data_IF_048393773849
#
_entry.id   IF_048393773849
#
_cell.length_a   1.000
_cell.length_b   1.000
_cell.length_c   1.000
_cell.angle_alpha   90.00
_cell.angle_beta   90.00
_cell.angle_gamma   90.00
#
_symmetry.space_group_name_H-M   'P 1'
#
loop_
_entity.id
_entity.type
_entity.pdbx_description
1 polymer ?
#
# COMPACT_ATOMS: atom_id res chain seq x y z
N UNK A 1 32.17 14.74 43.90
CA UNK A 1 32.82 15.96 44.43
C UNK A 1 33.43 16.60 43.52
N UNK A 2 33.23 17.67 43.12
CA UNK A 2 33.34 19.26 42.44
C UNK A 2 34.43 19.47 41.51
N UNK A 3 34.07 19.69 40.18
CA UNK A 3 34.48 20.31 39.18
C UNK A 3 35.49 21.33 39.67
N UNK A 4 36.13 21.58 38.36
CA UNK A 4 36.37 23.39 37.82
C UNK A 4 36.80 22.77 36.48
N UNK A 5 35.95 23.69 35.66
CA UNK A 5 36.37 24.94 34.61
C UNK A 5 37.44 25.01 33.75
N UNK A 6 37.57 24.61 32.47
CA UNK A 6 38.30 25.41 31.21
C UNK A 6 37.38 26.64 30.62
N UNK A 7 37.76 27.79 30.58
CA UNK A 7 36.74 28.50 29.43
C UNK A 7 37.93 29.69 29.65
N UNK A 8 38.38 30.48 28.08
CA UNK A 8 37.91 31.31 27.27
C UNK A 8 38.90 31.24 26.05
N UNK A 9 38.32 31.66 25.01
CA UNK A 9 38.10 31.92 23.45
C UNK A 9 39.15 33.54 23.64
N UNK A 10 39.64 34.53 22.30
CA UNK A 10 39.46 34.11 20.80
C UNK A 10 40.31 34.83 20.09
N UNK A 11 40.73 34.93 18.91
CA UNK A 11 40.90 35.94 17.61
C UNK A 11 41.70 35.57 16.95
N UNK A 12 41.19 34.96 15.81
CA UNK A 12 41.07 35.74 14.16
C UNK A 12 42.65 35.88 13.69
N UNK A 13 42.54 35.21 12.54
CA UNK A 13 42.93 35.84 11.54
C UNK A 13 42.55 35.98 10.11
N UNK A 14 42.27 36.44 9.34
CA UNK A 14 41.60 36.92 8.17
C UNK A 14 42.80 36.39 6.88
N UNK A 15 41.98 36.18 5.73
CA UNK A 15 43.21 35.86 4.35
C UNK A 15 42.39 34.95 3.57
N UNK A 16 41.73 34.91 2.24
CA UNK A 16 42.35 36.11 1.21
C UNK A 16 41.54 35.37 0.17
N UNK A 17 41.24 35.64 -0.75
CA UNK A 17 41.09 35.00 -2.32
C UNK A 17 41.89 35.25 -2.93
N UNK A 18 42.11 33.74 -3.66
CA UNK A 18 42.31 33.77 -5.20
C UNK A 18 42.94 32.20 -5.68
N UNK A 19 42.52 32.25 -7.40
CA UNK A 19 42.05 31.31 -7.81
C UNK A 19 43.46 29.87 -8.21
N UNK A 20 43.27 28.72 -8.00
CA UNK A 20 44.54 27.89 -8.86
C UNK A 20 43.52 26.76 -9.01
N UNK A 21 43.63 26.27 -10.54
CA UNK A 21 42.94 25.24 -11.49
C UNK A 21 43.47 24.25 -10.58
N UNK A 22 42.29 23.32 -10.70
CA UNK A 22 42.22 21.70 -10.18
C UNK A 22 42.38 21.11 -11.72
N UNK A 23 43.14 19.99 -11.93
CA UNK A 23 42.91 19.43 -13.19
C UNK A 23 42.39 18.15 -12.60
N UNK A 24 41.07 17.87 -13.75
CA UNK A 24 40.55 16.52 -13.42
C UNK A 24 41.11 15.51 -13.70
N UNK A 25 41.01 14.25 -13.60
CA UNK A 25 41.57 13.07 -13.64
C UNK A 25 40.33 12.43 -14.18
N UNK A 26 40.68 12.11 -15.09
CA UNK A 26 39.01 11.52 -16.39
C UNK A 26 39.37 9.76 -15.90
N UNK A 27 38.12 9.08 -15.30
CA UNK A 27 38.13 7.84 -15.31
C UNK A 27 37.19 7.44 -16.20
N UNK A 28 37.71 6.97 -17.77
CA UNK A 28 36.62 6.56 -18.74
C UNK A 28 36.47 4.75 -18.44
N UNK A 29 35.26 4.32 -18.17
CA UNK A 29 34.79 2.94 -18.62
C UNK A 29 32.96 3.57 -18.82
N UNK A 30 32.94 2.80 -20.45
CA UNK A 30 31.72 2.73 -20.89
C UNK A 30 31.87 2.43 -22.66
N UNK A 31 31.54 1.60 -22.98
CA UNK A 31 31.37 0.64 -24.10
C UNK A 31 30.76 1.25 -25.57
N UNK A 32 31.64 1.68 -26.58
CA UNK A 32 31.22 1.99 -27.67
C UNK A 32 30.07 2.05 -28.81
N UNK A 33 29.32 3.10 -28.87
CA UNK A 33 28.68 2.97 -30.10
C UNK A 33 29.21 3.86 -31.07
N UNK A 34 29.96 3.76 -31.72
CA UNK A 34 30.16 4.43 -33.22
C UNK A 34 29.35 4.54 -34.16
N UNK A 35 29.04 6.08 -33.59
CA UNK A 35 28.37 6.61 -34.98
C UNK A 35 29.06 7.66 -35.73
N UNK A 36 28.88 7.44 -37.30
CA UNK A 36 29.88 7.92 -38.50
C UNK A 36 29.03 7.85 -39.43
N UNK A 37 28.28 9.08 -39.48
CA UNK A 37 27.15 9.80 -40.51
C UNK A 37 27.86 10.16 -41.86
N UNK A 38 27.61 9.61 -42.68
CA UNK A 38 27.56 10.86 -43.94
C UNK A 38 25.98 10.56 -44.97
N UNK A 39 25.86 12.32 -45.44
CA UNK A 39 24.59 12.56 -46.53
C UNK A 39 24.96 12.34 -48.05
N UNK A 40 23.52 12.11 -48.45
CA UNK A 40 22.90 12.80 -49.53
C UNK A 40 22.08 12.26 -50.17
N UNK A 41 21.41 13.31 -50.04
CA UNK A 41 20.01 13.07 -51.36
C UNK A 41 19.29 12.51 -51.98
N UNK A 42 17.96 12.44 -52.23
CA UNK A 42 17.55 12.74 -53.25
C UNK A 42 16.47 11.14 -53.74
N UNK A 43 14.95 11.58 -53.73
CA UNK A 43 13.31 10.64 -54.70
C UNK A 43 13.85 9.99 -55.86
N UNK A 44 13.02 8.67 -55.63
CA UNK A 44 12.61 8.51 -57.11
C UNK A 44 11.77 7.25 -56.35
N UNK A 45 10.51 7.09 -56.74
CA UNK A 45 9.48 6.17 -56.48
C UNK A 45 10.14 4.94 -57.88
N UNK A 46 9.96 4.08 -58.29
CA UNK A 46 9.36 2.76 -58.93
C UNK A 46 9.57 1.18 -58.54
N UNK A 47 8.70 0.40 -59.11
CA UNK A 47 8.06 -0.41 -58.42
C UNK A 47 8.50 -2.52 -58.26
N UNK A 48 7.87 -3.05 -57.80
CA UNK A 48 7.46 -4.40 -57.74
C UNK A 48 8.76 -5.64 -57.89
N UNK A 49 8.40 -6.45 -57.40
CA UNK A 49 7.65 -7.73 -57.38
C UNK A 49 7.11 -8.39 -55.63
N UNK A 50 5.93 -9.54 -55.81
CA UNK A 50 6.14 -10.43 -55.16
C UNK A 50 6.54 -11.20 -54.62
N UNK A 51 6.98 -12.06 -54.18
CA UNK A 51 6.94 -12.82 -53.13
C UNK A 51 7.73 -13.53 -51.74
N UNK A 52 6.91 -13.59 -51.14
CA UNK A 52 7.14 -14.09 -49.71
C UNK A 52 6.34 -15.33 -49.38
N UNK A 53 7.40 -16.48 -49.40
CA UNK A 53 6.83 -18.07 -49.12
C UNK A 53 6.56 -17.90 -47.55
N UNK A 54 5.69 -18.87 -47.30
CA UNK A 54 5.24 -19.23 -46.01
C UNK A 54 5.47 -19.84 -45.05
N UNK A 55 5.77 -18.75 -43.78
CA UNK A 55 5.82 -19.55 -42.53
C UNK A 55 5.04 -19.63 -41.72
N UNK A 56 4.94 -21.52 -41.02
CA UNK A 56 3.43 -21.23 -40.70
C UNK A 56 3.48 -20.50 -39.31
N UNK A 57 2.31 -19.99 -39.35
CA UNK A 57 1.82 -19.21 -38.21
C UNK A 57 0.68 -20.30 -36.91
N UNK A 58 1.18 -20.38 -35.72
CA UNK A 58 0.61 -21.14 -35.35
C UNK A 58 -0.97 -20.67 -34.87
N UNK A 59 -1.95 -21.52 -35.22
CA UNK A 59 -3.24 -20.76 -35.24
C UNK A 59 -3.73 -21.70 -34.30
N UNK A 60 -4.39 -20.66 -33.01
CA UNK A 60 -4.91 -21.02 -32.01
C UNK A 60 -6.38 -21.18 -32.56
N UNK A 61 -6.48 -22.30 -32.68
CA UNK A 61 -8.07 -22.58 -32.59
C UNK A 61 -8.77 -22.56 -31.34
N UNK A 62 -9.96 -21.50 -31.40
CA UNK A 62 -10.88 -21.24 -30.23
C UNK A 62 -11.77 -22.05 -31.00
N UNK A 63 -12.00 -23.35 -30.19
CA UNK A 63 -13.50 -23.65 -30.13
C UNK A 63 -14.75 -22.72 -29.93
N UNK A 64 -16.32 -22.55 -30.66
CA UNK A 64 -16.90 -21.85 -30.18
C UNK A 64 -17.48 -22.31 -28.62
N UNK A 65 -17.93 -21.53 -28.21
CA UNK A 65 -18.74 -21.70 -26.64
C UNK A 65 -19.94 -22.64 -27.38
N UNK A 66 -20.24 -23.48 -26.77
CA UNK A 66 -21.53 -24.10 -26.25
C UNK A 66 -22.91 -23.16 -25.68
N UNK A 67 -23.35 -22.83 -26.58
CA UNK A 67 -24.56 -21.72 -26.19
C UNK A 67 -25.41 -22.80 -24.86
N UNK A 68 -24.64 -22.76 -23.34
CA UNK A 68 -25.72 -22.92 -22.58
C UNK A 68 -26.53 -21.65 -22.22
N UNK A 69 -27.57 -21.29 -22.63
CA UNK A 69 -28.69 -20.21 -22.79
C UNK A 69 -28.94 -21.08 -20.98
N UNK A 70 -28.68 -20.37 -19.93
CA UNK A 70 -29.42 -19.83 -18.61
C UNK A 70 -28.18 -20.11 -17.61
N UNK A 71 -27.56 -18.17 -17.52
CA UNK A 71 -27.32 -17.38 -16.47
C UNK A 71 -27.13 -16.16 -16.87
N UNK A 72 -28.36 -15.49 -17.10
CA UNK A 72 -28.39 -14.71 -16.60
C UNK A 72 -27.85 -14.17 -15.13
N UNK A 73 -26.33 -13.57 -15.24
CA UNK A 73 -25.56 -13.07 -14.25
C UNK A 73 -26.34 -12.03 -13.86
N UNK A 74 -27.77 -11.89 -13.27
CA UNK A 74 -27.74 -10.73 -12.07
C UNK A 74 -26.90 -10.32 -11.33
N UNK A 75 -26.72 -8.98 -11.65
CA UNK A 75 -25.72 -8.43 -10.41
C UNK A 75 -26.40 -8.73 -9.20
N UNK A 76 -26.01 -9.63 -8.41
CA UNK A 76 -26.72 -10.03 -6.99
C UNK A 76 -26.19 -8.99 -5.75
N UNK A 77 -27.12 -7.67 -5.80
CA UNK A 77 -26.36 -6.79 -4.53
C UNK A 77 -27.02 -7.94 -3.56
N UNK A 78 -26.23 -7.52 -2.27
CA UNK A 78 -26.14 -7.99 -0.64
C UNK A 78 -27.70 -7.17 -0.19
N UNK A 79 -28.68 -8.50 -0.16
CA UNK A 79 -30.11 -8.69 0.52
C UNK A 79 -30.11 -7.97 1.88
N UNK A 80 -29.10 -8.56 2.63
CA UNK A 80 -28.89 -7.87 4.13
C UNK A 80 -27.44 -7.87 4.45
N UNK A 81 -27.29 -7.07 4.42
CA UNK A 81 -25.71 -6.52 4.87
C UNK A 81 -24.86 -7.27 6.10
N UNK A 82 -26.34 -7.20 7.32
CA UNK A 82 -26.00 -8.60 8.28
C UNK A 82 -25.65 -9.27 8.46
N UNK A 83 -26.16 -10.29 7.31
CA UNK A 83 -26.29 -11.69 7.02
C UNK A 83 -25.81 -11.93 5.44
N UNK A 84 -24.68 -11.68 5.09
CA UNK A 84 -24.26 -12.16 3.57
C UNK A 84 -24.39 -13.45 3.54
N UNK A 85 -24.87 -13.70 2.45
CA UNK A 85 -24.80 -15.17 1.78
C UNK A 85 -23.02 -15.27 1.48
N UNK A 86 -22.01 -15.83 2.02
CA UNK A 86 -21.31 -16.34 1.84
C UNK A 86 -20.86 -17.43 0.68
N UNK A 87 -20.13 -16.99 -0.58
CA UNK A 87 -19.49 -18.61 -1.09
C UNK A 87 -18.25 -18.91 -0.89
N UNK A 88 -18.41 -20.55 -0.54
CA UNK A 88 -16.66 -20.45 -0.69
C UNK A 88 -15.42 -20.96 -1.04
N UNK A 89 -14.76 -20.72 -1.37
CA UNK A 89 -13.23 -20.70 -1.69
C UNK A 89 -12.99 -22.10 -2.55
N UNK A 90 -12.13 -22.02 -3.61
CA UNK A 90 -11.41 -23.19 -3.57
C UNK A 90 -10.06 -23.35 -2.25
N UNK A 91 -9.95 -24.84 -2.12
CA UNK A 91 -9.28 -25.13 -0.48
C UNK A 91 -8.06 -24.84 -1.00
N UNK A 92 -6.89 -24.50 0.10
CA UNK A 92 -5.43 -24.37 -0.11
C UNK A 92 -4.95 -25.39 -0.90
N UNK A 93 -5.44 -26.77 -0.22
CA UNK A 93 -5.03 -28.06 -0.99
C UNK A 93 -5.19 -28.02 -2.47
N UNK A 94 -5.89 -27.33 -3.07
CA UNK A 94 -7.00 -27.38 -4.46
C UNK A 94 -5.79 -25.95 -5.03
N UNK A 95 -5.53 -24.91 -4.66
CA UNK A 95 -5.01 -24.13 -5.05
C UNK A 95 -3.79 -24.37 -5.46
N UNK A 96 -2.77 -25.14 -4.20
CA UNK A 96 -1.45 -25.12 -3.99
C UNK A 96 -1.18 -26.98 -3.26
N UNK A 97 -1.46 -27.92 -4.76
CA UNK A 97 -0.89 -29.05 -4.33
C UNK A 97 0.36 -29.60 -3.98
N UNK A 98 0.65 -30.41 -3.33
CA UNK A 98 1.53 -30.77 -2.45
C UNK A 98 2.08 -29.86 -1.62
N UNK A 99 1.51 -28.51 -0.91
CA UNK A 99 1.86 -27.73 0.32
C UNK A 99 0.98 -28.08 1.32
N UNK A 100 1.81 -27.92 2.53
CA UNK A 100 1.13 -28.00 3.81
C UNK A 100 1.09 -26.16 3.98
N UNK A 101 0.12 -25.78 4.96
CA UNK A 101 -0.05 -24.57 5.93
C UNK A 101 1.26 -24.68 7.29
N UNK A 102 2.14 -24.02 7.47
CA UNK A 102 3.15 -24.24 8.47
C UNK A 102 3.21 -23.30 9.51
N UNK A 103 3.56 -23.40 10.47
CA UNK A 103 4.19 -22.31 11.52
C UNK A 103 5.39 -22.35 12.20
N UNK A 104 6.01 -21.34 12.81
CA UNK A 104 7.39 -20.95 12.93
C UNK A 104 6.87 -20.67 14.59
N UNK A 105 6.78 -21.44 15.60
CA UNK A 105 6.77 -20.43 16.63
C UNK A 105 8.25 -19.84 17.44
N UNK A 106 8.00 -18.70 17.85
CA UNK A 106 8.73 -17.75 18.64
C UNK A 106 8.35 -17.28 20.09
N UNK A 107 9.12 -16.73 20.93
CA UNK A 107 8.94 -16.65 22.15
C UNK A 107 9.20 -15.07 22.17
N UNK A 108 8.40 -14.07 22.41
CA UNK A 108 8.82 -12.89 21.99
C UNK A 108 9.13 -12.53 23.92
N UNK A 109 10.59 -12.31 24.28
CA UNK A 109 10.99 -12.51 25.29
C UNK A 109 10.50 -11.25 26.92
N UNK A 110 10.07 -10.19 26.06
CA UNK A 110 9.50 -9.04 27.01
C UNK A 110 8.17 -9.96 28.03
N UNK A 111 7.71 -10.55 26.80
CA UNK A 111 5.84 -10.67 27.34
C UNK A 111 5.73 -12.01 27.28
N UNK A 112 6.48 -12.91 26.99
CA UNK A 112 6.52 -14.33 27.29
C UNK A 112 5.37 -14.96 25.95
N UNK A 113 4.61 -14.35 25.19
CA UNK A 113 3.98 -14.41 24.05
C UNK A 113 4.54 -14.81 23.02
N UNK A 114 3.45 -16.20 22.77
CA UNK A 114 4.15 -17.32 21.63
C UNK A 114 3.76 -16.77 20.35
N UNK A 115 4.24 -16.71 19.54
CA UNK A 115 4.01 -15.93 18.13
C UNK A 115 4.04 -17.32 17.49
N UNK A 116 2.89 -17.30 16.47
CA UNK A 116 2.74 -18.55 15.24
C UNK A 116 3.01 -17.61 14.08
N UNK A 117 4.16 -17.79 13.37
CA UNK A 117 4.68 -16.84 11.67
C UNK A 117 4.44 -18.12 10.67
N UNK A 118 3.34 -17.77 10.04
CA UNK A 118 3.05 -18.39 8.83
C UNK A 118 3.94 -19.05 7.69
N UNK A 119 4.26 -19.86 7.25
CA UNK A 119 4.36 -20.00 6.43
C UNK A 119 4.17 -21.32 5.22
N UNK A 120 4.73 -21.41 4.11
CA UNK A 120 3.98 -22.45 3.40
C UNK A 120 5.07 -23.40 3.07
N UNK A 121 4.55 -25.05 3.10
CA UNK A 121 6.03 -25.87 2.87
C UNK A 121 5.83 -26.36 1.60
N UNK A 122 6.15 -26.41 0.82
CA UNK A 122 6.11 -27.16 -0.32
C UNK A 122 6.78 -28.61 -0.57
N UNK A 123 5.89 -30.01 -0.19
CA UNK A 123 7.03 -31.23 -0.47
C UNK A 123 7.28 -31.35 -1.80
N UNK A 124 8.50 -32.11 -2.12
CA UNK A 124 9.06 -32.56 -3.13
C UNK A 124 9.12 -33.79 -3.55
N UNK A 125 9.47 -34.76 -4.21
CA UNK A 125 9.83 -36.11 -4.64
C UNK A 125 11.15 -36.30 -4.72
N UNK A 126 11.25 -37.87 -4.06
CA UNK A 126 12.80 -37.97 -4.10
C UNK A 126 13.38 -38.32 -2.63
N UNK A 127 14.88 -37.85 -2.15
CA UNK A 127 15.33 -37.56 -1.71
C UNK A 127 15.27 -36.30 -0.95
N UNK A 128 15.01 -35.01 -2.16
CA UNK A 128 15.33 -33.61 -2.27
C UNK A 128 14.39 -33.08 -0.70
N UNK A 129 15.03 -32.21 -0.24
CA UNK A 129 13.99 -31.56 1.18
C UNK A 129 12.97 -30.65 0.57
N UNK A 130 12.03 -30.30 1.67
CA UNK A 130 11.15 -29.53 1.08
C UNK A 130 12.05 -28.12 0.95
N UNK A 131 10.06 -27.45 0.38
CA UNK A 131 11.07 -25.74 0.33
C UNK A 131 9.93 -24.73 0.65
N UNK A 132 10.52 -23.83 1.81
CA UNK A 132 9.50 -23.38 2.67
C UNK A 132 9.49 -21.80 1.86
N UNK A 133 8.13 -21.38 1.98
CA UNK A 133 8.07 -19.83 0.91
C UNK A 133 7.11 -19.07 2.18
N UNK A 134 7.51 -18.36 1.80
CA UNK A 134 6.19 -16.74 2.41
C UNK A 134 4.78 -17.08 2.08
N UNK A 135 3.86 -17.05 2.54
CA UNK A 135 2.42 -17.45 2.98
C UNK A 135 1.47 -15.92 3.49
N UNK A 136 0.55 -16.05 2.71
CA UNK A 136 -0.29 -14.58 3.31
C UNK A 136 -1.67 -15.43 2.87
N UNK A 137 -1.85 -16.44 2.99
CA UNK A 137 -3.16 -16.69 2.50
C UNK A 137 -3.83 -16.65 4.02
N UNK A 138 -3.60 -16.11 5.35
CA UNK A 138 -4.07 -16.75 6.48
C UNK A 138 -4.50 -17.80 6.75
N UNK A 139 -5.44 -17.85 8.26
CA UNK A 139 -6.18 -19.28 7.99
C UNK A 139 -7.28 -19.55 7.41
N UNK A 140 -7.44 -20.68 7.12
CA UNK A 140 -8.33 -21.70 6.19
C UNK A 140 -9.48 -22.12 7.15
N UNK A 141 -10.57 -21.98 6.39
CA UNK A 141 -11.61 -23.31 6.77
C UNK A 141 -12.48 -22.05 7.80
N UNK A 142 -12.50 -21.45 7.81
CA UNK A 142 -12.71 -19.86 8.95
C UNK A 142 -14.28 -19.55 8.32
N UNK A 143 -15.28 -19.55 8.50
CA UNK A 143 -17.18 -19.19 8.11
C UNK A 143 -16.77 -17.99 8.36
N UNK A 144 -16.65 -16.61 7.59
CA UNK A 144 -16.36 -15.49 7.28
C UNK A 144 -17.94 -14.59 8.11
N UNK A 145 -18.92 -15.61 8.54
CA UNK A 145 -19.64 -14.95 9.89
C UNK A 145 -19.04 -14.92 11.11
N UNK A 146 -17.70 -15.35 11.40
CA UNK A 146 -17.44 -15.59 12.43
C UNK A 146 -16.73 -14.53 12.74
N UNK A 147 -16.06 -14.64 11.81
CA UNK A 147 -14.75 -13.89 11.40
C UNK A 147 -13.21 -14.83 12.01
N UNK A 148 -11.79 -14.16 11.74
CA UNK A 148 -10.88 -14.48 11.95
C UNK A 148 -10.41 -14.63 13.84
N UNK A 149 -9.42 -15.75 14.16
CA UNK A 149 -9.29 -15.55 15.04
C UNK A 149 -8.07 -14.47 15.71
N UNK A 150 -8.78 -13.07 16.60
CA UNK A 150 -8.08 -11.63 17.47
C UNK A 150 -6.53 -11.89 17.86
N UNK A 151 -5.54 -12.76 17.25
CA UNK A 151 -4.58 -13.17 17.51
C UNK A 151 -3.54 -12.28 18.24
N UNK A 152 -4.11 -10.94 17.75
CA UNK A 152 -3.28 -9.91 18.22
C UNK A 152 -3.65 -8.97 19.77
N UNK A 153 -4.52 -10.09 20.08
CA UNK A 153 -5.74 -9.32 21.24
C UNK A 153 -4.92 -9.16 22.16
N UNK A 154 -4.07 -10.22 22.76
CA UNK A 154 -3.46 -10.22 24.01
C UNK A 154 -1.66 -9.29 23.94
N UNK A 155 -1.05 -8.86 22.79
CA UNK A 155 -0.58 -7.88 22.69
C UNK A 155 -0.91 -6.99 22.83
N UNK A 156 -2.29 -6.18 22.21
CA UNK A 156 -2.53 -4.99 22.42
C UNK A 156 -3.22 -4.52 23.73
N UNK A 157 -3.96 -5.73 24.01
CA UNK A 157 -4.79 -5.58 25.72
C UNK A 157 -3.13 -5.09 27.06
N UNK A 158 -2.05 -5.98 26.67
CA UNK A 158 -0.82 -5.70 27.58
C UNK A 158 -0.40 -4.32 27.29
N UNK A 159 -0.30 -3.83 26.04
CA UNK A 159 0.33 -2.42 26.00
C UNK A 159 -0.40 -1.06 26.49
N UNK A 160 -2.01 -1.58 26.39
CA UNK A 160 -3.06 -0.01 26.53
C UNK A 160 -2.97 -0.46 28.12
N UNK A 161 -2.88 -1.53 28.92
CA UNK A 161 -2.54 -1.69 30.17
C UNK A 161 -1.34 -0.51 30.80
N UNK A 162 -0.12 -0.75 29.67
CA UNK A 162 0.71 0.35 30.17
C UNK A 162 0.42 1.92 30.29
N UNK A 163 -0.47 2.12 29.17
CA UNK A 163 -0.97 3.37 28.84
C UNK A 163 0.21 4.61 28.53
N UNK A 164 0.74 4.17 27.13
CA UNK A 164 1.71 4.46 26.55
C UNK A 164 1.47 5.98 26.01
N UNK A 165 1.99 7.30 25.66
CA UNK A 165 1.45 8.05 24.92
C UNK A 165 1.04 8.08 23.79
N UNK A 166 1.50 7.23 22.93
CA UNK A 166 1.46 7.08 21.55
C UNK A 166 1.74 5.37 21.02
N UNK A 167 0.48 4.78 20.65
CA UNK A 167 0.47 3.52 20.45
C UNK A 167 1.28 3.11 18.75
N UNK A 168 1.91 3.44 18.53
CA UNK A 168 2.76 2.99 16.74
C UNK A 168 3.81 2.77 16.81
N UNK A 169 4.02 1.81 15.93
CA UNK A 169 5.30 0.51 16.17
C UNK A 169 6.83 2.02 15.93
N UNK A 170 6.10 3.34 15.00
CA UNK A 170 7.28 4.22 14.90
C UNK A 170 7.59 4.57 16.29
N UNK A 171 7.00 4.76 16.70
CA UNK A 171 6.90 5.50 18.65
C UNK A 171 7.55 4.45 19.56
N UNK A 172 7.17 3.48 19.38
CA UNK A 172 8.04 1.85 20.10
C UNK A 172 9.39 1.75 19.99
N UNK A 173 9.48 1.88 18.44
CA UNK A 173 10.78 1.48 17.56
C UNK A 173 11.84 2.31 18.26
N UNK A 174 11.44 3.67 18.18
CA UNK A 174 11.86 5.26 18.78
C UNK A 174 12.60 4.83 20.39
N UNK A 175 11.59 4.43 20.91
CA UNK A 175 11.91 4.20 22.73
C UNK A 175 13.01 2.81 22.35
N UNK A 176 13.23 2.20 21.62
CA UNK A 176 14.01 1.31 21.74
C UNK A 176 13.46 -0.22 22.15
N UNK A 177 12.13 -0.34 21.83
CA UNK A 177 11.15 -1.14 22.46
C UNK A 177 11.23 -2.12 20.78
N UNK A 178 11.37 -3.48 20.98
CA UNK A 178 10.77 -4.52 19.89
C UNK A 178 9.29 -5.06 20.47
N UNK A 179 8.49 -4.89 19.61
CA UNK A 179 7.03 -5.22 19.84
C UNK A 179 6.85 -6.92 19.26
N UNK A 180 6.06 -6.87 19.38
CA UNK A 180 5.50 -8.67 19.12
C UNK A 180 5.47 -8.53 17.36
N UNK A 181 5.13 -7.17 16.92
CA UNK A 181 4.82 -7.66 15.74
C UNK A 181 6.42 -7.01 14.53
N UNK A 182 7.36 -6.61 15.66
CA UNK A 182 8.27 -6.63 15.06
C UNK A 182 8.98 -7.91 15.22
N UNK A 183 8.85 -8.68 15.91
CA UNK A 183 9.41 -10.13 16.15
C UNK A 183 8.74 -10.95 15.24
N UNK A 184 7.70 -10.95 15.01
CA UNK A 184 6.62 -11.21 13.93
C UNK A 184 7.44 -11.32 12.72
N UNK A 185 7.47 -9.50 12.37
CA UNK A 185 7.76 -9.89 10.69
C UNK A 185 9.24 -9.96 10.50
N UNK A 186 10.08 -9.87 11.66
CA UNK A 186 11.44 -10.30 11.59
C UNK A 186 11.69 -11.81 10.85
N UNK A 187 10.78 -12.12 11.87
CA UNK A 187 10.70 -13.99 11.92
C UNK A 187 10.36 -14.53 10.36
N UNK A 188 9.28 -13.60 10.16
CA UNK A 188 8.34 -13.89 8.44
C UNK A 188 9.43 -13.64 7.69
N UNK A 189 10.45 -12.48 7.64
CA UNK A 189 10.96 -11.75 7.19
C UNK A 189 12.74 -12.91 6.91
N UNK A 190 13.27 -13.76 7.95
CA UNK A 190 14.37 -14.28 8.16
C UNK A 190 15.32 -13.27 8.22
N UNK A 191 14.99 -12.40 9.06
CA UNK A 191 16.08 -11.28 9.53
C UNK A 191 15.76 -11.20 10.94
N UNK A 192 16.75 -9.88 11.70
CA UNK A 192 17.25 -10.11 13.14
C UNK A 192 16.12 -9.08 13.36
N UNK A 193 15.16 -9.35 14.97
CA UNK A 193 14.15 -8.40 14.62
C UNK A 193 14.85 -6.84 15.47
N UNK A 194 15.83 -6.50 16.01
CA UNK A 194 17.26 -5.34 16.12
C UNK A 194 16.56 -4.76 15.08
N UNK A 195 17.24 -5.23 13.52
CA UNK A 195 17.39 -4.61 12.39
C UNK A 195 16.18 -4.20 11.85
N UNK A 196 14.95 -5.03 12.16
CA UNK A 196 13.61 -4.46 12.08
C UNK A 196 13.28 -3.14 12.75
N UNK A 197 13.38 -3.44 14.29
CA UNK A 197 13.47 -2.30 14.76
C UNK A 197 14.05 -0.93 14.34
N UNK A 198 14.98 -1.36 14.19
CA UNK A 198 16.16 -0.16 13.56
C UNK A 198 15.66 0.90 12.45
N UNK A 199 14.90 -0.21 11.35
CA UNK A 199 14.61 0.56 10.02
C UNK A 199 13.04 1.15 10.15
N UNK A 200 12.52 0.32 10.89
CA UNK A 200 11.02 1.17 11.42
C UNK A 200 11.36 2.74 12.50
N UNK A 201 12.26 2.96 13.46
CA UNK A 201 12.20 3.65 14.08
C UNK A 201 12.96 5.05 12.93
N UNK A 202 13.58 4.75 11.63
CA UNK A 202 14.02 5.95 10.76
C UNK A 202 13.35 6.07 9.68
N UNK A 203 12.09 5.38 9.78
CA UNK A 203 10.85 5.71 8.92
C UNK A 203 11.58 5.15 7.98
N UNK A 204 12.51 3.76 7.53
CA UNK A 204 12.87 3.36 6.30
C UNK A 204 11.93 2.07 6.00
N UNK A 205 10.66 1.53 6.80
CA UNK A 205 10.32 0.54 7.00
C UNK A 205 9.01 0.98 7.61
N UNK A 206 7.89 0.26 7.72
CA UNK A 206 6.93 0.59 8.43
C UNK A 206 5.48 -0.85 8.67
N UNK A 207 5.41 -1.18 9.51
CA UNK A 207 4.33 -1.94 10.30
C UNK A 207 2.81 -1.82 9.96
N UNK A 208 2.00 -1.60 9.43
CA UNK A 208 0.91 -1.41 9.44
C UNK A 208 -0.37 -1.87 10.25
N UNK A 209 -0.35 -1.96 11.20
CA UNK A 209 -1.14 -2.43 12.32
C UNK A 209 -1.61 -1.97 13.34
N UNK A 210 -3.03 -1.93 12.71
CA UNK A 210 -3.85 -0.77 13.60
C UNK A 210 -4.07 -2.03 14.79
N UNK A 211 -4.21 -1.23 16.29
CA UNK A 211 -4.18 -1.68 17.04
C UNK A 211 -5.60 -2.47 16.90
N UNK A 212 -6.71 -2.25 16.31
CA UNK A 212 -8.08 -2.79 16.72
C UNK A 212 -8.33 -4.04 15.19
N UNK A 213 -7.37 -4.02 14.43
CA UNK A 213 -7.23 -5.18 13.74
C UNK A 213 -6.72 -6.63 14.09
N UNK A 214 -7.80 -7.20 14.97
CA UNK A 214 -6.79 -7.53 15.93
C UNK A 214 -6.67 -9.72 15.18
N UNK A 215 -7.13 -9.42 13.98
CA UNK A 215 -7.37 -10.57 13.28
C UNK A 215 -5.83 -10.46 12.22
N UNK A 216 -5.10 -9.60 12.37
CA UNK A 216 -4.04 -9.64 11.13
C UNK A 216 -3.07 -10.37 11.50
N UNK A 217 -2.06 -11.17 10.51
CA UNK A 217 -0.49 -11.21 10.95
C UNK A 217 0.58 -10.39 10.66
N UNK A 218 1.03 -10.14 11.17
CA UNK A 218 1.84 -8.39 11.01
C UNK A 218 2.71 -8.66 9.48
N UNK A 219 2.71 -7.68 9.12
CA UNK A 219 3.94 -7.99 7.73
C UNK A 219 4.74 -6.10 8.07
N UNK A 220 5.71 -6.92 7.37
CA UNK A 220 6.49 -5.22 6.98
C UNK A 220 7.04 -4.51 5.47
N UNK A 221 6.82 -3.41 5.46
CA UNK A 221 7.12 -2.64 4.37
C UNK A 221 8.33 -2.05 4.07
N UNK A 222 9.29 -2.03 3.20
CA UNK A 222 10.51 -1.56 2.98
C UNK A 222 11.16 -1.82 2.05
N UNK A 223 12.24 -1.13 1.64
CA UNK A 223 13.06 -1.58 0.58
C UNK A 223 14.01 -2.37 1.09
N UNK A 224 14.65 -2.78 2.60
CA UNK A 224 15.57 -3.93 3.28
C UNK A 224 14.64 -4.97 3.15
N UNK A 225 13.36 -4.91 2.61
CA UNK A 225 12.41 -6.83 2.81
C UNK A 225 12.08 -6.71 1.61
N UNK A 226 11.67 -8.36 1.49
CA UNK A 226 10.58 -8.93 0.36
C UNK A 226 9.40 -7.39 0.05
N UNK A 227 9.98 -7.53 -1.66
CA UNK A 227 8.99 -6.51 -1.85
C UNK A 227 7.23 -7.43 -1.44
N UNK A 228 6.52 -6.19 -1.40
CA UNK A 228 5.04 -6.37 -0.96
C UNK A 228 4.34 -5.67 -2.36
N UNK A 229 3.30 -6.38 -2.47
CA UNK A 229 2.05 -6.51 -3.70
C UNK A 229 0.85 -6.42 -2.65
N UNK A 230 -0.18 -5.03 -3.56
CA UNK A 230 -0.96 -5.22 -2.72
C UNK A 230 -2.43 -5.33 -4.09
N UNK A 231 -3.81 -6.03 -3.22
CA UNK A 231 -4.16 -5.88 -4.36
C UNK A 231 -5.82 -4.85 -4.13
N UNK A 232 -6.55 -4.06 -4.94
CA UNK A 232 -7.29 -3.61 -4.57
C UNK A 232 -9.00 -4.20 -5.13
N UNK A 233 -9.35 -3.92 -4.06
CA UNK A 233 -11.14 -4.82 -4.11
C UNK A 233 -11.91 -4.00 -3.82
N UNK A 234 -13.10 -4.24 -3.82
CA UNK A 234 -14.04 -2.76 -3.30
C UNK A 234 -15.68 -2.75 -4.20
N UNK A 235 -16.37 -2.66 -4.12
CA UNK A 235 -17.70 -2.37 -4.42
C UNK A 235 -17.94 -0.75 -5.36
N UNK A 236 -18.62 -0.94 -6.20
CA UNK A 236 -18.85 -0.27 -6.63
C UNK A 236 -20.73 0.53 -6.90
N UNK A 237 -21.18 1.58 -7.26
CA UNK A 237 -22.32 2.14 -7.71
C UNK A 237 -23.38 1.35 -8.56
N UNK A 238 -22.23 0.41 -9.38
CA UNK A 238 -22.82 -0.12 -10.65
C UNK A 238 -22.60 -1.59 -10.31
N UNK A 239 -21.96 -2.38 -9.83
CA UNK A 239 -21.26 -3.72 -9.57
C UNK A 239 -20.63 -4.07 -8.52
N UNK A 240 -20.78 -5.41 -8.16
CA UNK A 240 -20.36 -6.19 -6.49
C UNK A 240 -21.05 -6.12 -5.85
N UNK A 241 -21.03 -6.94 -4.54
CA UNK A 241 -21.89 -7.65 -3.16
C UNK A 241 -20.53 -7.65 -2.36
N UNK A 242 -21.37 -7.50 -0.95
CA UNK A 242 -20.18 -7.87 0.32
C UNK A 242 -19.93 -8.72 0.24
N UNK A 243 -20.60 -10.25 -0.02
CA UNK A 243 -20.36 -11.50 -0.33
C UNK A 243 -19.22 -11.86 -1.48
N UNK A 244 -19.16 -10.74 -2.62
CA UNK A 244 -17.39 -10.59 -3.56
C UNK A 244 -16.96 -10.32 -3.05
N UNK A 245 -16.86 -8.96 -2.03
CA UNK A 245 -15.78 -8.39 -1.82
C UNK A 245 -15.10 -9.08 -0.70
N UNK A 246 -15.64 -10.08 0.28
CA UNK A 246 -15.23 -10.54 0.97
C UNK A 246 -14.40 -11.76 0.20
N UNK A 247 -15.19 -12.65 -0.51
CA UNK A 247 -14.56 -13.57 -1.52
C UNK A 247 -13.31 -13.39 -2.64
N UNK A 248 -12.97 -12.00 -2.98
CA UNK A 248 -11.63 -11.33 -3.41
C UNK A 248 -10.91 -11.12 -2.67
N UNK A 249 -11.08 -10.51 -1.55
CA UNK A 249 -10.29 -10.45 -0.44
C UNK A 249 -9.46 -11.87 0.08
N UNK A 250 -10.39 -12.93 -0.03
CA UNK A 250 -9.63 -14.36 0.87
C UNK A 250 -8.78 -14.83 -0.60
N UNK A 251 -9.79 -14.54 -1.61
CA UNK A 251 -8.67 -15.35 -2.95
C UNK A 251 -7.46 -14.53 -3.20
N UNK A 252 -7.35 -12.88 -3.14
CA UNK A 252 -6.53 -12.62 -3.24
C UNK A 252 -5.26 -12.82 -2.55
N UNK A 253 -5.45 -12.97 -1.25
CA UNK A 253 -4.51 -13.06 -0.38
C UNK A 253 -3.62 -15.00 -0.63
N UNK A 254 -4.85 -15.48 -0.79
CA UNK A 254 -4.20 -17.13 -1.19
C UNK A 254 -3.36 -17.09 -2.38
N UNK A 255 -3.02 -16.25 -3.04
CA UNK A 255 -2.28 -16.18 -4.69
C UNK A 255 -1.20 -14.85 -4.35
N UNK A 256 -0.76 -14.56 -2.78
CA UNK A 256 -0.02 -13.74 -2.38
C UNK A 256 0.33 -12.14 -2.33
N UNK A 257 -1.25 -11.52 -2.50
CA UNK A 257 -1.66 -10.60 -2.05
C UNK A 257 -0.99 -10.22 -0.47
N UNK A 258 0.17 -9.18 -0.34
CA UNK A 258 0.47 -8.94 1.23
C UNK A 258 -0.30 -8.05 2.06
N UNK A 259 -0.75 -7.18 1.00
CA UNK A 259 -1.91 -6.06 1.59
C UNK A 259 -3.07 -6.14 0.52
N UNK A 260 -4.70 -5.42 1.74
CA UNK A 260 -5.27 -5.23 0.27
C UNK A 260 -5.75 -3.95 0.78
N UNK A 261 -6.54 -3.56 -0.39
CA UNK A 261 -7.21 -1.94 -0.22
C UNK A 261 -8.82 -2.19 -0.52
N UNK A 262 -9.42 -1.82 0.27
CA UNK A 262 -10.55 -1.63 0.21
C UNK A 262 -11.52 -0.18 -0.49
N UNK A 263 -11.41 0.04 -2.10
CA UNK A 263 -11.80 1.10 -2.55
C UNK A 263 -13.23 1.32 -3.08
N UNK A 264 -14.16 0.55 -2.01
CA UNK A 264 -15.31 0.50 -1.68
C UNK A 264 -15.89 2.41 -2.41
N UNK A 265 -16.73 2.44 -3.23
CA UNK A 265 -17.57 3.72 -3.32
C UNK A 265 -19.22 3.40 -4.22
N UNK A 266 -19.59 2.63 -3.14
CA UNK A 266 -21.30 1.82 -3.95
C UNK A 266 -21.90 2.07 -2.48
N UNK A 267 -23.25 1.20 -2.43
CA UNK A 267 -23.70 1.34 -1.33
C UNK A 267 -22.78 0.56 -0.45
N UNK A 268 -23.51 0.77 1.25
CA UNK A 268 -23.37 -0.20 2.25
C UNK A 268 -21.20 0.19 2.72
N UNK A 269 -20.90 0.76 2.52
CA UNK A 269 -19.27 0.65 2.16
C UNK A 269 -18.44 0.38 3.69
N UNK A 270 -19.16 0.87 4.70
CA UNK A 270 -18.78 0.74 6.04
C UNK A 270 -19.00 -0.55 6.22
N UNK A 271 -20.14 -1.41 5.98
CA UNK A 271 -20.54 -2.49 6.47
C UNK A 271 -19.27 -3.49 5.69
N UNK A 272 -19.35 -3.28 4.38
CA UNK A 272 -18.74 -4.02 3.14
C UNK A 272 -17.26 -4.11 4.30
N UNK A 273 -17.27 -2.99 4.89
CA UNK A 273 -15.25 -3.03 5.11
C UNK A 273 -15.07 -3.90 6.11
N UNK A 274 -16.69 -3.64 6.81
CA UNK A 274 -16.42 -4.46 8.54
C UNK A 274 -16.51 -6.08 8.24
N UNK A 275 -17.12 -6.35 7.16
CA UNK A 275 -16.94 -8.11 7.12
C UNK A 275 -15.84 -7.88 6.33
N UNK A 276 -14.75 -7.35 5.60
CA UNK A 276 -13.58 -7.34 4.75
C UNK A 276 -12.24 -7.32 5.79
N UNK A 277 -12.94 -6.77 7.39
CA UNK A 277 -11.69 -6.08 8.12
C UNK A 277 -11.38 -7.77 8.84
N UNK A 278 -12.60 -8.16 9.21
CA UNK A 278 -12.85 -9.30 10.12
C UNK A 278 -12.05 -10.54 9.92
N UNK A 279 -12.15 -10.77 8.35
CA UNK A 279 -12.22 -11.82 7.50
C UNK A 279 -10.54 -11.64 6.44
N UNK A 280 -9.99 -10.48 7.25
CA UNK A 280 -8.34 -10.27 6.41
C UNK A 280 -7.32 -10.45 7.69
N UNK A 281 -6.59 -11.45 7.41
CA UNK A 281 -4.88 -11.78 7.80
C UNK A 281 -3.92 -10.51 7.35
N UNK A 282 -4.21 -9.89 6.49
CA UNK A 282 -3.60 -9.14 5.74
C UNK A 282 -4.04 -7.62 6.25
N UNK A 283 -2.80 -6.40 6.13
CA UNK A 283 -2.94 -5.28 6.22
C UNK A 283 -4.31 -4.84 5.16
N UNK A 284 -5.49 -3.88 5.33
CA UNK A 284 -6.31 -3.57 4.79
C UNK A 284 -6.22 -1.84 4.87
N UNK A 285 -5.85 -1.23 3.92
CA UNK A 285 -5.98 0.47 3.17
C UNK A 285 -7.46 0.77 2.54
N UNK A 286 -7.65 1.79 3.10
CA UNK A 286 -8.66 2.77 2.34
C UNK A 286 -8.04 3.96 1.74
N UNK A 287 -8.87 4.80 0.81
CA UNK A 287 -8.94 6.13 0.46
C UNK A 287 -10.12 6.92 1.59
N UNK A 288 -10.07 6.94 2.20
CA UNK A 288 -11.05 7.66 3.21
C UNK A 288 -11.92 8.95 2.53
N UNK A 289 -11.03 9.66 1.70
CA UNK A 289 -12.00 10.77 0.91
C UNK A 289 -13.44 10.28 0.05
N UNK A 290 -13.19 8.73 -0.06
CA UNK A 290 -14.08 8.23 -0.76
C UNK A 290 -15.54 8.31 0.05
N UNK A 291 -15.70 7.53 1.21
CA UNK A 291 -16.08 7.45 1.66
C UNK A 291 -16.73 8.59 2.23
N UNK A 292 -16.02 10.14 2.41
CA UNK A 292 -16.41 11.26 2.93
C UNK A 292 -17.04 12.04 1.74
N UNK A 293 -16.89 11.56 0.33
CA UNK A 293 -17.79 12.10 -0.80
C UNK A 293 -19.45 11.27 -0.47
N UNK A 294 -19.10 10.24 0.06
CA UNK A 294 -20.41 9.33 -0.17
C UNK A 294 -21.46 10.22 0.91
N UNK A 295 -20.68 10.59 2.07
CA UNK A 295 -21.50 10.96 3.14
C UNK A 295 -22.22 12.48 2.87
N UNK A 296 -21.62 13.23 1.82
CA UNK A 296 -22.07 14.29 1.39
C UNK A 296 -22.82 14.17 -0.28
N UNK A 297 -23.45 12.95 -0.33
CA UNK A 297 -23.95 12.38 -1.66
C UNK A 297 -23.07 12.72 -3.20
N UNK A 298 -22.02 12.82 -3.14
CA UNK A 298 -21.19 12.69 -3.77
C UNK A 298 -20.99 14.55 -4.49
N UNK A 299 -21.40 15.23 -3.73
CA UNK A 299 -21.18 16.47 -4.00
C UNK A 299 -20.08 17.26 -3.52
N UNK A 300 -18.61 17.13 -3.78
CA UNK A 300 -17.28 17.50 -3.96
C UNK A 300 -17.02 18.62 -3.12
N UNK A 301 -18.38 19.85 -3.30
CA UNK A 301 -18.13 20.74 -2.70
C UNK A 301 -18.57 20.90 -1.48
N UNK A 302 -19.31 20.20 -0.94
CA UNK A 302 -20.18 20.09 0.40
C UNK A 302 -19.13 19.21 0.81
N UNK A 303 -17.51 18.86 0.80
CA UNK A 303 -16.48 18.12 1.80
C UNK A 303 -16.04 19.14 2.77
N UNK A 304 -15.72 18.64 3.75
CA UNK A 304 -15.03 19.54 5.19
C UNK A 304 -14.28 18.93 5.77
N UNK A 305 -13.43 19.51 6.32
CA UNK A 305 -12.45 18.86 8.01
C UNK A 305 -13.37 17.93 8.62
N UNK A 306 -14.36 18.12 8.97
CA UNK A 306 -15.04 17.72 10.05
C UNK A 306 -15.49 16.86 9.43
N UNK A 307 -16.58 16.30 8.17
CA UNK A 307 -16.62 15.18 7.45
C UNK A 307 -15.82 14.20 7.33
N UNK A 308 -14.41 14.40 7.24
CA UNK A 308 -13.35 14.07 6.65
C UNK A 308 -12.92 13.16 8.11
N UNK A 309 -12.90 14.17 8.95
CA UNK A 309 -12.31 13.60 10.44
C UNK A 309 -13.29 12.50 10.87
N UNK A 310 -14.60 12.68 10.73
CA UNK A 310 -15.14 11.49 11.38
C UNK A 310 -15.38 10.43 10.50
N UNK A 311 -14.67 10.34 9.27
CA UNK A 311 -14.60 9.24 8.37
C UNK A 311 -13.33 8.54 8.86
N UNK A 312 -12.17 9.41 8.99
CA UNK A 312 -11.04 8.91 9.19
C UNK A 312 -11.09 8.08 11.00
N UNK A 313 -11.88 9.08 11.86
CA UNK A 313 -11.71 8.14 13.12
C UNK A 313 -13.62 6.58 12.56
N UNK A 314 -14.14 7.14 12.25
CA UNK A 314 -15.32 5.60 11.88
C UNK A 314 -14.10 4.50 11.24
N UNK A 315 -13.20 4.99 10.39
CA UNK A 315 -12.17 3.89 9.71
C UNK A 315 -11.22 3.26 10.64
N UNK A 316 -10.49 4.19 11.36
CA UNK A 316 -9.66 3.99 12.74
C UNK A 316 -10.13 2.84 13.33
N UNK A 317 -11.65 3.21 13.89
CA UNK A 317 -11.89 2.32 14.94
C UNK A 317 -12.79 0.73 14.62
N UNK A 318 -12.70 0.79 13.35
CA UNK A 318 -13.21 -0.26 12.61
C UNK A 318 -11.46 -1.45 12.35
N UNK A 319 -10.97 -0.80 12.33
CA UNK A 319 -9.18 -1.59 12.48
C UNK A 319 -8.69 -1.22 10.52
N UNK A 320 -8.91 -0.03 9.92
CA UNK A 320 -8.14 0.10 9.14
C UNK A 320 -6.74 0.27 9.40
N UNK A 321 -5.61 -0.22 8.38
CA UNK A 321 -4.01 -0.43 9.22
C UNK A 321 -3.76 0.62 8.38
N UNK A 322 -3.73 1.32 7.33
CA UNK A 322 -3.54 2.74 6.20
C UNK A 322 -4.58 3.28 5.42
N UNK A 323 -4.22 4.58 5.64
CA UNK A 323 -4.98 5.61 4.77
C UNK A 323 -3.91 5.87 3.68
N UNK A 324 -5.03 5.95 2.25
CA UNK A 324 -4.69 6.55 1.01
C UNK A 324 -5.01 8.37 1.43
N UNK A 325 -4.09 9.23 1.83
CA UNK A 325 -4.88 10.86 1.53
C UNK A 325 -3.59 11.65 0.87
N UNK A 326 -4.57 12.50 -0.04
CA UNK A 326 -3.98 13.47 -0.83
C UNK A 326 -3.81 14.46 -0.55
N UNK A 327 -3.22 14.92 0.40
CA UNK A 327 -2.73 16.14 1.03
C UNK A 327 -1.62 16.80 0.23
N UNK A 328 -1.10 15.98 -0.49
CA UNK A 328 0.02 16.86 -1.70
C UNK A 328 -0.93 17.29 -2.76
N UNK A 329 -1.98 17.13 -2.99
CA UNK A 329 -2.63 18.01 -4.20
C UNK A 329 -2.91 19.75 -3.67
N UNK A 330 -1.75 20.14 -3.70
CA UNK A 330 -2.39 21.55 -3.61
C UNK A 330 -2.76 22.38 -4.19
N UNK A 331 -3.93 23.72 -3.90
CA UNK A 331 -4.40 24.46 -5.02
C UNK A 331 -3.43 25.42 -6.13
N UNK A 332 -2.63 25.43 -5.82
CA UNK A 332 -1.26 26.41 -6.46
C UNK A 332 -0.95 24.94 -7.51
N UNK A 333 -0.80 23.52 -7.28
CA UNK A 333 -0.13 23.09 -8.10
C UNK A 333 -1.46 22.59 -9.46
N UNK A 334 -2.66 22.78 -9.41
CA UNK A 334 -3.49 22.03 -10.03
C UNK A 334 -3.41 22.51 -11.22
N UNK A 335 -3.25 23.88 -11.26
CA UNK A 335 -2.64 24.74 -12.67
C UNK A 335 -1.46 24.30 -13.68
N UNK A 336 -0.98 23.40 -12.75
CA UNK A 336 0.15 22.76 -13.67
C UNK A 336 -0.57 21.65 -14.60
N UNK A 337 -1.26 20.79 -13.76
CA UNK A 337 -1.92 19.97 -15.01
C UNK A 337 -2.66 20.58 -16.16
N UNK A 338 -3.08 22.02 -16.52
CA UNK A 338 -3.77 22.18 -17.75
C UNK A 338 -3.32 21.99 -18.82
N UNK A 339 -1.92 21.16 -19.19
CA UNK A 339 -1.12 20.83 -20.13
C UNK A 339 -1.40 19.66 -20.56
N UNK A 340 -1.70 18.54 -19.16
CA UNK A 340 -1.44 17.16 -19.79
C UNK A 340 -2.72 17.11 -20.67
N UNK A 341 -1.91 15.72 -20.88
CA UNK A 341 -2.82 14.92 -22.10
C UNK A 341 -3.74 14.02 -21.26
N UNK A 342 -3.81 13.62 -20.49
CA UNK A 342 -4.70 13.10 -19.36
C UNK A 342 -5.02 13.09 -18.02
N UNK A 343 -4.79 14.94 -17.54
CA UNK A 343 -5.32 15.91 -17.03
C UNK A 343 -4.72 14.95 -15.48
N UNK A 344 -5.78 15.04 -13.97
CA UNK A 344 -5.55 14.60 -13.09
C UNK A 344 -6.44 13.05 -12.91
N UNK A 345 -5.84 11.40 -13.12
CA UNK A 345 -6.54 10.42 -13.47
C UNK A 345 -6.26 10.31 -11.89
N UNK A 346 -6.31 10.87 -10.13
CA UNK A 346 -6.05 10.32 -9.46
C UNK A 346 -7.29 10.21 -9.14
N UNK A 347 -8.70 9.52 -8.72
CA UNK A 347 -9.66 9.77 -8.16
C UNK A 347 -9.61 10.53 -7.11
N UNK A 348 -8.98 10.14 -6.11
CA UNK A 348 -9.09 11.48 -4.64
C UNK A 348 -8.44 12.37 -5.03
N UNK A 349 -7.49 12.38 -5.75
CA UNK A 349 -6.91 13.66 -6.48
C UNK A 349 -7.90 14.87 -7.09
N UNK A 350 -8.53 13.88 -7.95
CA UNK A 350 -9.72 15.07 -8.51
C UNK A 350 -10.26 15.43 -7.71
N UNK A 351 -11.33 14.68 -6.56
CA UNK A 351 -12.15 15.34 -6.03
C UNK A 351 -11.31 16.16 -4.56
N UNK A 352 -10.41 16.50 -4.03
CA UNK A 352 -9.33 17.73 -3.69
C UNK A 352 -9.24 18.67 -4.14
N UNK A 353 -8.96 18.16 -5.76
CA UNK A 353 -8.52 19.14 -7.13
C UNK A 353 -9.77 20.55 -6.65
N UNK A 354 -10.84 19.84 -7.09
CA UNK A 354 -12.82 20.06 -7.29
C UNK A 354 -13.09 21.07 -6.59
N UNK A 355 -12.78 20.51 -5.06
CA UNK A 355 -13.12 21.36 -4.21
C UNK A 355 -12.07 22.44 -3.71
N UNK A 356 -11.17 22.40 -4.32
CA UNK A 356 -10.04 23.40 -3.42
C UNK A 356 -10.56 24.53 -5.03
N UNK A 357 -10.32 24.58 -6.10
CA UNK A 357 -11.01 25.03 -7.22
C UNK A 357 -12.24 26.10 -6.67
N UNK A 358 -13.42 24.60 -6.48
CA UNK A 358 -14.65 25.53 -5.61
C UNK A 358 -14.42 26.73 -4.80
N UNK A 359 -13.85 26.35 -3.98
CA UNK A 359 -13.46 27.65 -2.65
C UNK A 359 -12.43 28.15 -2.59
N UNK A 360 -11.25 28.05 -3.88
CA UNK A 360 -10.31 28.14 -4.04
C UNK A 360 -9.24 29.05 -2.94
N UNK A 361 -9.46 28.13 -1.79
CA UNK A 361 -8.57 27.37 -1.02
C UNK A 361 -7.69 26.37 -0.64
N UNK A 362 -6.62 26.47 0.28
CA UNK A 362 -5.89 24.93 0.29
C UNK A 362 -6.67 23.86 0.83
N UNK A 363 -6.11 22.94 0.08
CA UNK A 363 -6.54 21.60 0.62
C UNK A 363 -6.67 21.30 1.94
N UNK A 364 -7.71 21.28 2.28
CA UNK A 364 -7.85 20.71 3.92
C UNK A 364 -7.93 19.68 4.43
N UNK A 365 -6.86 18.79 3.47
CA UNK A 365 -5.89 17.76 4.54
C UNK A 365 -4.69 18.01 4.39
N UNK A 366 -4.37 18.99 4.08
CA UNK A 366 -2.96 19.70 4.11
C UNK A 366 -2.85 20.48 5.21
N UNK A 367 -3.89 21.62 5.57
CA UNK A 367 -4.19 22.52 6.56
C UNK A 367 -4.11 21.79 7.86
N UNK A 368 -5.05 20.71 8.11
CA UNK A 368 -5.20 19.94 9.00
C UNK A 368 -4.57 18.26 9.03
N UNK A 369 -3.36 18.34 8.34
CA UNK A 369 -2.23 17.43 8.43
C UNK A 369 -1.90 16.71 10.44
N UNK A 370 -1.93 17.80 10.66
CA UNK A 370 -1.38 17.37 12.17
C UNK A 370 -2.46 17.06 13.04
N UNK A 371 -4.13 17.40 12.99
CA UNK A 371 -4.66 16.61 13.50
C UNK A 371 -4.91 15.32 13.09
N UNK A 372 -4.89 15.17 11.66
CA UNK A 372 -4.86 13.72 11.07
C UNK A 372 -3.78 13.02 11.87
N UNK A 373 -2.73 13.53 11.90
CA UNK A 373 -1.35 12.71 12.44
C UNK A 373 -1.80 12.55 13.97
N UNK A 374 -2.52 13.26 14.67
CA UNK A 374 -3.01 13.07 16.20
C UNK A 374 -4.02 11.77 16.21
N UNK A 375 -4.62 11.74 15.07
CA UNK A 375 -6.03 10.66 15.08
C UNK A 375 -5.15 9.09 15.39
N UNK A 376 -4.00 9.21 14.08
CA UNK A 376 -3.51 7.93 13.27
C UNK A 376 -2.62 7.84 14.88
N UNK A 377 -1.92 8.44 15.64
CA UNK A 377 -1.20 8.28 16.47
C UNK A 377 -1.84 7.32 17.60
N UNK A 378 -3.35 7.99 18.08
CA UNK A 378 -4.49 6.77 18.59
C UNK A 378 -4.49 5.54 18.26
N UNK A 379 -4.36 5.30 16.99
CA UNK A 379 -4.90 3.68 16.54
C UNK A 379 -3.45 2.65 16.12
N UNK A 380 -2.36 3.53 15.43
CA UNK A 380 -1.64 2.98 14.91
C UNK A 380 -1.89 2.76 13.50
N UNK A 381 -2.08 3.75 12.74
CA UNK A 381 -3.12 3.98 11.02
C UNK A 381 -1.87 4.80 10.59
N UNK A 382 -0.89 4.02 9.57
CA UNK A 382 0.24 3.83 8.96
C UNK A 382 -0.67 5.21 7.65
N UNK A 383 -0.07 6.16 6.99
CA UNK A 383 -0.15 7.39 6.28
C UNK A 383 0.37 6.88 5.02
N UNK A 384 -0.15 6.70 3.99
CA UNK A 384 -0.03 6.16 2.39
C UNK A 384 -0.18 7.42 1.89
N UNK A 385 1.12 8.75 1.91
CA UNK A 385 0.88 9.72 1.33
C UNK A 385 0.28 9.69 -0.21
N UNK A 386 -0.63 9.91 -0.68
CA UNK A 386 -1.64 9.85 -2.40
C UNK A 386 -0.87 10.36 -3.04
N UNK A 387 -0.60 9.88 -4.34
CA UNK A 387 -0.03 10.62 -5.45
C UNK A 387 -1.60 11.08 -6.29
N UNK A 388 -1.84 12.16 -5.56
CA UNK A 388 -2.93 12.74 -6.64
C UNK A 388 -2.81 13.51 -7.89
N UNK A 389 -1.60 13.56 -8.51
CA UNK A 389 -1.01 14.71 -9.34
C UNK A 389 0.05 13.54 -10.37
N UNK A 390 -0.20 12.09 -10.43
CA UNK A 390 0.19 11.00 -10.68
C UNK A 390 -0.08 11.15 -12.33
N UNK A 391 0.97 10.87 -13.72
CA UNK A 391 0.82 11.08 -14.58
C UNK A 391 0.03 9.44 -14.69
N UNK A 392 -1.04 10.03 -15.56
CA UNK A 392 -2.01 9.12 -16.29
C UNK A 392 -2.19 8.24 -17.68
N UNK A 393 -0.38 9.28 -18.40
CA UNK A 393 0.13 8.83 -19.82
C UNK A 393 1.66 8.73 -19.67
N UNK A 394 2.32 8.06 -20.95
CA UNK A 394 3.70 8.40 -20.64
C UNK A 394 4.05 9.96 -21.37
N UNK A 395 3.00 10.75 -21.86
CA UNK A 395 3.27 11.81 -22.00
C UNK A 395 2.75 12.61 -21.18
N UNK A 396 2.42 12.55 -19.79
CA UNK A 396 2.33 13.37 -18.74
C UNK A 396 3.12 13.02 -17.47
N UNK A 397 4.18 11.96 -17.94
CA UNK A 397 5.33 11.10 -16.86
C UNK A 397 6.28 12.25 -16.50
N UNK A 398 6.62 12.31 -15.54
CA UNK A 398 7.94 13.09 -14.57
C UNK A 398 7.37 14.37 -15.24
N UNK A 399 6.37 15.63 -15.19
CA UNK A 399 6.21 16.60 -15.06
C UNK A 399 6.36 17.43 -13.77
N UNK A 400 5.64 18.76 -14.17
CA UNK A 400 6.07 19.58 -12.98
C UNK A 400 5.07 19.27 -11.95
N UNK A 401 4.00 18.72 -12.46
CA UNK A 401 3.25 18.63 -11.15
C UNK A 401 3.38 17.73 -10.45
N UNK A 402 3.91 16.29 -11.07
CA UNK A 402 3.83 15.20 -10.38
C UNK A 402 4.93 15.48 -9.77
N UNK A 403 6.46 16.21 -9.53
CA UNK A 403 7.36 16.41 -8.87
C UNK A 403 7.28 17.57 -8.00
N UNK A 404 6.04 18.69 -7.69
CA UNK A 404 5.58 19.46 -7.07
C UNK A 404 4.67 18.60 -5.96
N UNK A 405 4.36 17.80 -6.21
CA UNK A 405 3.43 17.19 -5.30
C UNK A 405 4.53 16.13 -4.53
N UNK A 406 5.28 15.59 -5.44
CA UNK A 406 6.42 14.51 -4.36
C UNK A 406 6.96 15.35 -3.51
N UNK A 407 7.47 16.55 -4.00
CA UNK A 407 8.35 17.44 -2.93
C UNK A 407 7.73 17.87 -1.98
N UNK A 408 6.13 17.93 -2.03
CA UNK A 408 5.69 18.10 -0.79
C UNK A 408 5.38 17.08 -0.13
N UNK A 409 5.33 15.62 -0.39
CA UNK A 409 5.18 14.64 0.32
C UNK A 409 6.07 14.37 1.09
N UNK A 410 7.23 14.82 0.92
CA UNK A 410 8.39 14.69 2.05
C UNK A 410 8.56 15.76 2.95
N UNK A 411 7.59 17.04 2.95
CA UNK A 411 7.29 17.84 3.87
C UNK A 411 6.02 17.50 4.38
N UNK A 412 5.04 16.96 4.21
CA UNK A 412 3.72 16.34 4.81
C UNK A 412 4.39 15.35 6.54
#
# INVERSE_FOLDING_TARGET
MASVHANVTSVVCKNGNHAAQSKFLNSTFLPRFDVVGRSSNAWKKEPVPSSMALVPRATLTFDPPATNADKKKQTKHTVDPASPDFLPLPSFEQCFPKSTKESREVVHEETGHVLKVPFRRVHLSGDESHFDNYDTSGPQDISPTIGLPKLRKEWIDRREKTGPPRFTQMYYAKQGIITEEMLYCATREKLDPEFVRSEVARGRAIIPSNKKHLELEPTIVGRNFLVKVNANIGNSAVVSSIEEEVYKVQWATMWGADTVMDLSTGRHIHETREWVLRNSAVPVGTVPIYQALEKVNGIAEDLSWEVFRETLIEQAEQGVDYFTIHAGVLLRYIPLTAKRMTGIVSRGGSIHAKWCLAYHKENFAYEHWDDILDICNQYDVALSIGDGLRPGSIYDANDTAQFAELLTQDQA
#
